data_IF_830090903890
#
_entry.id   IF_830090903890
#
_cell.length_a   1.000
_cell.length_b   1.000
_cell.length_c   1.000
_cell.angle_alpha   90.00
_cell.angle_beta   90.00
_cell.angle_gamma   90.00
#
_symmetry.space_group_name_H-M   'P 1'
#
loop_
_entity.id
_entity.type
_entity.pdbx_description
1 polymer ?
#
# COMPACT_ATOMS: atom_id res chain seq x y z
N UNK A 1 -9.41 -6.19 -2.85
CA UNK A 1 -9.68 -4.99 -3.45
C UNK A 1 -10.17 -4.51 -4.55
N UNK A 2 -10.29 -3.07 -4.85
CA UNK A 2 -11.85 -2.58 -5.97
C UNK A 2 -11.75 -3.70 -7.01
N UNK A 3 -12.46 -3.90 -7.13
CA UNK A 3 -12.82 -5.44 -8.36
C UNK A 3 -12.30 -4.92 -9.31
N UNK A 4 -11.32 -5.72 -10.39
CA UNK A 4 -11.25 -5.08 -11.67
C UNK A 4 -10.17 -4.11 -11.58
N UNK A 5 -9.43 -4.32 -10.22
CA UNK A 5 -8.03 -3.17 -10.15
C UNK A 5 -7.37 -3.51 -9.67
N UNK A 6 -6.02 -3.30 -9.86
CA UNK A 6 -4.74 -3.88 -9.19
C UNK A 6 -3.79 -3.03 -7.72
N UNK A 7 -4.84 -2.67 -6.97
CA UNK A 7 -4.47 -1.53 -5.63
C UNK A 7 -4.01 -2.57 -4.70
N UNK A 8 -3.57 -2.79 -3.75
CA UNK A 8 -3.16 -3.90 -2.86
C UNK A 8 -3.26 -2.72 -1.35
N UNK A 9 -3.52 -3.28 -0.37
CA UNK A 9 -2.85 -3.18 0.69
C UNK A 9 -1.64 -3.23 1.36
N UNK A 10 -0.69 -2.07 0.99
CA UNK A 10 0.89 -2.06 1.54
C UNK A 10 0.89 -2.91 2.62
N UNK A 11 0.38 -2.50 3.88
CA UNK A 11 0.60 -2.84 5.03
C UNK A 11 -0.46 -4.25 5.55
N UNK A 12 0.22 -5.54 5.39
CA UNK A 12 -0.60 -6.61 5.73
C UNK A 12 -0.18 -7.20 6.87
N UNK A 13 0.52 -6.81 7.84
CA UNK A 13 0.99 -7.48 9.21
C UNK A 13 0.41 -6.63 10.06
N UNK A 14 0.50 -7.27 11.48
CA UNK A 14 0.48 -6.52 12.75
C UNK A 14 1.46 -6.50 13.31
N UNK A 15 1.28 -5.19 14.67
CA UNK A 15 2.57 -4.98 15.53
C UNK A 15 2.78 -5.61 16.17
N UNK A 16 2.64 -6.77 16.75
CA UNK A 16 3.06 -7.92 17.24
C UNK A 16 3.77 -9.31 16.40
N UNK A 17 3.43 -8.63 15.24
CA UNK A 17 4.30 -9.58 14.27
C UNK A 17 3.61 -10.87 13.95
N UNK A 18 2.37 -11.27 14.75
CA UNK A 18 2.08 -12.66 14.52
C UNK A 18 0.89 -12.63 14.10
N UNK A 19 0.29 -13.86 13.66
CA UNK A 19 -0.84 -13.68 12.79
C UNK A 19 -2.15 -13.79 13.37
N UNK A 20 -3.63 -13.83 13.20
CA UNK A 20 -4.46 -12.85 13.84
C UNK A 20 -4.73 -14.55 14.87
N UNK A 21 -4.70 -15.68 14.64
CA UNK A 21 -4.61 -16.79 15.47
C UNK A 21 -3.61 -17.42 16.07
N UNK A 22 -2.75 -16.49 15.89
CA UNK A 22 -0.88 -16.90 16.86
C UNK A 22 -0.52 -17.94 16.54
N UNK A 23 -0.63 -18.70 15.23
CA UNK A 23 -0.10 -20.14 15.20
C UNK A 23 0.75 -19.90 14.03
N UNK A 24 1.50 -18.80 13.45
CA UNK A 24 2.59 -18.27 13.09
C UNK A 24 2.72 -16.77 13.34
N UNK A 25 4.37 -16.29 12.90
CA UNK A 25 5.00 -15.23 13.05
C UNK A 25 4.52 -14.72 11.47
N UNK A 26 4.13 -13.87 11.32
CA UNK A 26 3.53 -12.72 9.73
C UNK A 26 5.15 -12.44 9.12
N UNK A 27 6.12 -13.27 8.80
CA UNK A 27 7.30 -13.47 8.56
C UNK A 27 7.12 -12.51 6.86
N UNK A 28 6.09 -12.93 6.03
CA UNK A 28 6.49 -13.16 4.55
C UNK A 28 5.75 -11.66 4.22
N UNK A 29 4.75 -11.19 5.52
CA UNK A 29 4.11 -10.04 5.16
C UNK A 29 4.68 -8.89 6.09
N UNK A 30 5.71 -9.18 6.63
CA UNK A 30 6.74 -8.14 7.02
C UNK A 30 8.04 -7.43 6.77
N UNK A 31 8.26 -8.50 5.95
CA UNK A 31 9.53 -8.96 4.87
C UNK A 31 8.72 -7.97 3.32
N UNK A 32 7.46 -7.82 2.98
CA UNK A 32 7.41 -7.98 1.95
C UNK A 32 6.94 -6.14 2.34
N UNK A 33 6.50 -5.97 3.43
CA UNK A 33 6.50 -4.37 4.00
C UNK A 33 7.69 -3.42 4.06
N UNK A 34 8.29 -4.17 4.27
CA UNK A 34 10.31 -3.88 4.69
C UNK A 34 11.30 -3.59 3.86
N UNK A 35 11.04 -4.78 2.58
CA UNK A 35 11.87 -4.75 1.93
C UNK A 35 11.50 -3.43 0.86
N UNK A 36 10.49 -2.69 0.84
CA UNK A 36 9.57 -1.35 0.15
C UNK A 36 9.64 0.06 1.08
N UNK A 37 9.32 -0.10 1.89
CA UNK A 37 9.38 0.89 3.64
C UNK A 37 10.10 0.39 4.43
N UNK A 38 9.45 1.74 5.20
CA UNK A 38 9.93 1.87 7.07
C UNK A 38 9.32 1.81 7.71
N UNK A 39 9.95 1.71 8.68
CA UNK A 39 8.53 1.89 10.17
C UNK A 39 7.57 1.32 10.05
N UNK A 40 6.53 1.45 11.06
CA UNK A 40 5.32 0.94 11.43
C UNK A 40 4.68 1.59 12.43
N UNK A 41 3.40 1.79 12.82
CA UNK A 41 2.95 2.82 13.78
C UNK A 41 0.87 1.88 13.77
N UNK A 42 0.39 1.96 15.23
CA UNK A 42 -0.89 2.19 14.72
C UNK A 42 -1.37 3.01 13.97
N UNK A 43 -1.30 4.54 13.81
CA UNK A 43 -1.37 4.89 12.70
C UNK A 43 -1.36 4.90 11.42
N UNK A 44 -0.53 4.11 11.25
CA UNK A 44 0.03 3.40 9.68
C UNK A 44 -0.84 2.32 9.28
N UNK A 45 -1.38 1.63 10.26
CA UNK A 45 -2.65 0.32 10.10
C UNK A 45 -3.64 0.29 9.16
N UNK A 46 -4.03 1.57 9.34
CA UNK A 46 -5.17 2.06 8.99
C UNK A 46 -6.99 1.51 9.48
N UNK A 47 -6.71 0.80 10.48
CA UNK A 47 -8.24 0.34 11.06
C UNK A 47 -9.13 1.01 11.82
N UNK A 48 -8.42 2.33 12.25
CA UNK A 48 -9.71 3.16 12.98
C UNK A 48 -10.15 4.32 11.73
N UNK A 49 -11.54 4.25 11.77
CA UNK A 49 -11.95 5.14 10.96
C UNK A 49 -11.37 6.29 11.46
N UNK A 50 -10.77 7.65 10.60
CA UNK A 50 -10.88 9.11 10.73
C UNK A 50 -9.47 9.38 11.82
N UNK A 51 -8.47 8.15 11.75
CA UNK A 51 -7.18 8.28 12.63
C UNK A 51 -6.33 7.77 11.88
N UNK A 52 -4.84 8.32 11.80
CA UNK A 52 -3.69 7.72 10.91
C UNK A 52 -4.08 7.89 9.61
N UNK A 53 -3.10 7.02 8.76
CA UNK A 53 -2.81 6.67 7.42
C UNK A 53 -3.49 5.33 6.66
N UNK A 54 -3.97 5.41 5.47
CA UNK A 54 -3.88 3.88 4.78
C UNK A 54 -3.22 4.23 3.90
N UNK A 55 -1.84 3.09 3.40
CA UNK A 55 -1.22 2.94 2.18
C UNK A 55 -1.88 1.78 1.40
N UNK A 56 -2.18 2.36 -0.18
CA UNK A 56 -2.38 1.45 -1.24
C UNK A 56 -1.41 1.53 -2.01
N UNK A 57 -1.03 0.39 -2.80
CA UNK A 57 -0.06 0.32 -3.56
C UNK A 57 -0.20 -0.43 -5.25
N UNK A 58 0.19 -0.14 -5.92
CA UNK A 58 -0.13 -0.87 -7.07
C UNK A 58 1.61 -0.45 -8.10
N UNK A 59 1.79 -2.16 -9.04
CA UNK A 59 3.34 -2.00 -9.23
C UNK A 59 2.50 -1.81 -10.90
N UNK A 60 1.20 -2.49 -11.60
CA UNK A 60 0.29 -2.89 -12.80
C UNK A 60 -0.43 -1.99 -12.69
N UNK A 61 -0.85 -1.71 -14.10
CA UNK A 61 -1.87 -0.68 -14.72
C UNK A 61 -2.84 -1.55 -14.89
N UNK A 62 -4.01 -0.84 -15.74
CA UNK A 62 -5.07 -1.35 -15.42
C UNK A 62 -5.04 -2.79 -16.88
N UNK A 63 -4.47 -3.02 -17.58
CA UNK A 63 -4.52 -3.66 -18.15
C UNK A 63 -3.38 -5.29 -17.50
N UNK A 64 -2.67 -5.21 -16.03
CA UNK A 64 -2.22 -5.71 -15.14
C UNK A 64 -0.46 -6.03 -15.50
N UNK A 65 -0.26 -4.91 -16.35
CA UNK A 65 1.64 -5.06 -17.06
C UNK A 65 1.61 -4.43 -16.14
N UNK A 66 3.01 -4.53 -15.91
CA UNK A 66 4.07 -3.38 -15.45
C UNK A 66 3.95 -2.02 -15.48
N UNK A 67 4.04 -1.52 -14.43
CA UNK A 67 4.26 0.14 -14.63
C UNK A 67 5.86 0.50 -15.37
N UNK A 68 6.09 1.29 -16.09
CA UNK A 68 7.42 1.16 -16.70
C UNK A 68 7.54 2.77 -17.12
N UNK A 69 8.26 3.27 -16.47
CA UNK A 69 8.64 4.70 -16.45
C UNK A 69 8.59 5.42 -17.95
N UNK A 70 9.30 4.38 -18.88
CA UNK A 70 9.31 4.74 -20.20
C UNK A 70 8.07 5.75 -21.05
N UNK A 71 6.57 5.33 -20.18
CA UNK A 71 5.28 5.34 -20.77
C UNK A 71 4.53 6.60 -20.33
N UNK A 72 3.17 7.16 -20.54
CA UNK A 72 2.17 7.64 -20.15
C UNK A 72 0.94 7.20 -19.75
N UNK A 73 0.58 7.37 -18.15
CA UNK A 73 -0.26 6.91 -17.52
C UNK A 73 -1.47 7.67 -17.03
N UNK A 74 -2.25 7.38 -17.12
CA UNK A 74 -3.53 8.35 -16.63
C UNK A 74 -3.96 7.83 -15.13
N UNK A 75 -3.97 8.33 -13.96
CA UNK A 75 -5.03 7.75 -12.90
C UNK A 75 -6.17 9.00 -12.73
N UNK A 76 -7.45 8.19 -12.40
CA UNK A 76 -8.59 9.45 -12.11
C UNK A 76 -9.16 9.25 -10.31
N UNK A 77 -8.66 9.99 -9.92
CA UNK A 77 -9.08 9.98 -8.67
C UNK A 77 -10.73 10.72 -8.68
N UNK A 78 -11.81 9.55 -8.26
CA UNK A 78 -13.12 10.28 -7.66
C UNK A 78 -13.17 11.07 -7.24
N UNK A 79 -14.03 12.49 -7.18
CA UNK A 79 -14.94 13.45 -6.13
C UNK A 79 -14.77 13.02 -5.02
N UNK A 80 -14.69 13.59 -3.79
CA UNK A 80 -14.97 13.01 -2.46
C UNK A 80 -14.05 11.92 -2.20
N UNK A 81 -13.16 12.16 -2.62
CA UNK A 81 -11.97 10.91 -1.42
C UNK A 81 -12.61 10.50 -0.67
N UNK A 82 -12.37 9.22 0.11
CA UNK A 82 -12.66 8.68 1.73
C UNK A 82 -11.50 9.15 2.62
N UNK A 83 -10.66 10.32 2.99
CA UNK A 83 -9.54 11.33 3.66
C UNK A 83 -10.41 12.23 4.33
N UNK A 84 -9.79 12.30 5.31
CA UNK A 84 -10.20 13.85 6.09
C UNK A 84 -9.51 14.84 5.58
N UNK A 85 -8.25 14.68 5.82
CA UNK A 85 -7.00 15.63 5.73
C UNK A 85 -6.74 15.39 4.21
N UNK A 86 -6.34 15.26 3.39
CA UNK A 86 -5.58 14.95 2.19
C UNK A 86 -5.30 13.00 1.68
N UNK A 87 -5.45 13.38 0.68
CA UNK A 87 -4.56 11.99 -0.40
C UNK A 87 -3.45 12.49 -1.12
N UNK A 88 -2.65 12.00 -1.52
CA UNK A 88 -1.42 11.92 -2.08
C UNK A 88 -1.18 10.88 -3.31
N UNK A 89 -0.45 10.71 -4.35
CA UNK A 89 0.31 9.60 -4.86
C UNK A 89 1.95 9.87 -5.36
N UNK A 90 2.37 8.76 -4.40
CA UNK A 90 4.21 9.25 -4.98
C UNK A 90 4.45 7.82 -5.50
N UNK A 91 5.85 8.14 -6.45
CA UNK A 91 5.98 6.92 -7.56
C UNK A 91 7.55 6.75 -6.95
N UNK A 92 7.92 5.54 -6.78
CA UNK A 92 8.85 4.98 -6.28
C UNK A 92 9.91 4.15 -7.81
N UNK A 93 11.03 3.56 -7.95
CA UNK A 93 11.79 3.25 -8.41
C UNK A 93 11.63 1.54 -7.91
N UNK A 94 11.77 0.57 -8.80
CA UNK A 94 11.10 -0.57 -9.08
C UNK A 94 12.52 -1.21 -7.84
N UNK A 95 14.09 -0.58 -8.45
CA UNK A 95 15.10 -1.17 -7.61
C UNK A 95 15.31 -1.02 -6.53
N UNK A 96 15.45 0.22 -6.35
CA UNK A 96 15.89 1.28 -5.49
C UNK A 96 15.37 1.97 -4.18
N UNK A 97 13.81 1.73 -4.56
CA UNK A 97 12.70 1.98 -3.89
C UNK A 97 12.46 3.12 -3.46
N UNK A 98 13.70 4.24 -4.34
CA UNK A 98 13.59 6.07 -4.07
C UNK A 98 12.76 6.53 -4.98
N UNK A 99 12.90 7.61 -4.69
CA UNK A 99 11.91 8.83 -5.47
C UNK A 99 12.63 8.91 -6.94
#
# INVERSE_FOLDING_TARGET
>A
MYAGKHWEYAVLFDLNQESPDQKRVQFDERSSWFYEAIGMSAGMQGRIVGFGQVYLEASKDGAGQWLDGGRAYRMRVAAKAPVKQFWSITLYDNLSRGP
#
